data_IF_494565943409
#
_entry.id   IF_494565943409
#
_cell.length_a   1.000
_cell.length_b   1.000
_cell.length_c   1.000
_cell.angle_alpha   90.00
_cell.angle_beta   90.00
_cell.angle_gamma   90.00
#
_symmetry.space_group_name_H-M   'P 1'
#
loop_
_entity.id
_entity.type
_entity.pdbx_description
1 polymer ?
#
# COMPACT_ATOMS: atom_id res chain seq x y z
N UNK A 1 -4.54 9.35 -16.35
CA UNK A 1 -4.58 7.66 -16.07
C UNK A 1 -3.57 7.40 -14.78
N UNK A 2 -4.53 6.26 -13.56
CA UNK A 2 -3.70 6.17 -12.93
C UNK A 2 -3.25 5.04 -13.27
N UNK A 3 -2.06 4.54 -12.44
CA UNK A 3 -1.11 3.94 -12.21
C UNK A 3 -1.00 2.71 -10.91
N UNK A 4 -0.75 1.14 -11.08
CA UNK A 4 -0.39 0.61 -9.99
C UNK A 4 0.86 0.51 -9.77
N UNK A 5 1.41 0.10 -8.57
CA UNK A 5 3.17 -0.23 -8.57
C UNK A 5 3.19 -1.14 -7.53
N UNK A 6 3.84 -2.64 -8.01
CA UNK A 6 3.76 -3.43 -6.73
C UNK A 6 5.44 -3.60 -7.02
N UNK A 7 5.99 -3.45 -5.21
CA UNK A 7 7.39 -3.35 -5.17
C UNK A 7 8.06 -4.10 -3.79
N UNK A 8 8.41 -5.39 -4.39
CA UNK A 8 8.97 -5.67 -3.05
C UNK A 8 10.49 -5.03 -2.63
N UNK A 9 10.12 -5.37 -1.46
CA UNK A 9 11.73 -4.56 -1.16
C UNK A 9 12.14 -5.07 0.38
N UNK A 10 13.37 -5.41 0.30
CA UNK A 10 14.73 -5.16 1.49
C UNK A 10 15.15 -3.88 2.12
N UNK A 11 15.05 -3.49 1.07
CA UNK A 11 15.55 -2.27 1.35
C UNK A 11 15.37 -0.17 0.63
N UNK A 12 14.70 -0.90 -0.47
CA UNK A 12 13.93 0.67 -0.99
C UNK A 12 13.47 1.36 0.26
N UNK A 13 14.09 2.55 0.17
CA UNK A 13 13.35 3.38 1.04
C UNK A 13 12.42 4.12 1.06
N UNK A 14 11.31 4.12 1.93
CA UNK A 14 10.27 4.60 1.96
C UNK A 14 10.12 6.60 0.92
N UNK A 15 11.35 7.32 1.52
CA UNK A 15 11.14 8.52 0.95
C UNK A 15 11.58 8.87 -0.06
N UNK A 16 12.27 7.26 -1.31
CA UNK A 16 12.62 7.44 -2.56
C UNK A 16 11.04 7.13 -3.53
N UNK A 17 10.27 6.76 -2.85
CA UNK A 17 9.00 6.44 -3.31
C UNK A 17 7.96 7.72 -3.32
N UNK A 18 8.47 8.37 -1.75
CA UNK A 18 7.73 9.65 -1.58
C UNK A 18 7.95 10.55 -2.54
N UNK A 19 9.31 10.82 -2.71
CA UNK A 19 10.14 11.92 -3.96
C UNK A 19 9.43 11.32 -5.28
N UNK A 20 9.86 10.24 -5.78
CA UNK A 20 9.39 9.84 -7.33
C UNK A 20 7.92 9.69 -7.32
N UNK A 21 6.53 9.42 -6.43
CA UNK A 21 5.26 9.16 -6.58
C UNK A 21 4.92 10.66 -5.54
N UNK A 22 4.00 11.23 -6.17
CA UNK A 22 3.40 12.71 -5.30
C UNK A 22 2.36 12.22 -4.75
N UNK A 23 2.82 10.97 -3.65
CA UNK A 23 1.91 10.51 -2.77
C UNK A 23 1.47 11.30 -1.78
N UNK A 24 0.64 11.32 -1.56
CA UNK A 24 -0.69 12.27 -0.61
C UNK A 24 -0.82 11.21 0.84
N UNK A 25 -1.08 10.11 0.78
CA UNK A 25 -1.18 9.28 1.87
C UNK A 25 -0.34 8.03 1.85
N UNK A 26 -0.19 7.59 3.06
CA UNK A 26 0.63 6.40 2.93
C UNK A 26 -0.32 5.73 4.49
N UNK A 27 -0.17 4.34 3.38
CA UNK A 27 -1.09 3.32 4.81
C UNK A 27 -0.68 2.24 5.14
N UNK A 28 -0.58 1.78 6.25
CA UNK A 28 0.99 1.17 6.93
C UNK A 28 0.37 0.31 8.07
N UNK A 29 0.64 -0.91 7.50
CA UNK A 29 0.27 -2.37 8.48
C UNK A 29 1.25 -2.74 9.30
N UNK A 30 0.89 -3.69 10.55
CA UNK A 30 2.01 -3.51 11.78
C UNK A 30 2.89 -4.09 11.74
N UNK A 31 4.35 -3.71 12.07
CA UNK A 31 5.57 -4.12 12.09
C UNK A 31 6.07 -3.12 11.06
N UNK A 32 5.51 -2.17 10.55
CA UNK A 32 6.23 -0.98 9.98
C UNK A 32 6.81 0.03 10.45
N UNK A 33 8.47 0.19 11.01
CA UNK A 33 8.88 1.09 11.45
C UNK A 33 9.38 2.01 9.87
N UNK A 34 8.45 3.28 9.93
CA UNK A 34 8.98 4.45 9.03
C UNK A 34 10.01 5.50 9.85
N UNK A 35 10.07 6.04 8.86
CA UNK A 35 12.03 6.77 9.36
C UNK A 35 11.49 8.22 9.50
N UNK A 36 11.56 9.03 10.62
CA UNK A 36 11.21 10.32 10.81
C UNK A 36 11.64 11.60 9.43
N UNK A 37 12.33 11.13 8.74
CA UNK A 37 12.22 11.84 7.44
C UNK A 37 11.18 11.54 6.72
N UNK A 38 10.14 10.84 6.78
CA UNK A 38 8.97 10.91 6.27
C UNK A 38 8.29 11.96 6.80
N UNK A 39 7.94 12.36 7.99
CA UNK A 39 7.58 13.81 8.72
C UNK A 39 7.74 15.46 7.43
N UNK A 40 8.67 15.15 6.82
CA UNK A 40 9.05 16.18 6.06
C UNK A 40 8.35 16.43 4.83
N UNK A 41 7.40 15.27 4.03
CA UNK A 41 6.60 15.66 2.93
C UNK A 41 5.12 15.53 3.68
N UNK A 42 4.14 16.41 2.49
CA UNK A 42 2.82 17.12 3.15
C UNK A 42 2.62 15.54 2.91
N UNK A 43 2.18 14.68 3.96
CA UNK A 43 1.43 13.16 3.74
C UNK A 43 0.68 12.86 4.79
N UNK A 44 -0.33 12.37 4.88
CA UNK A 44 -1.01 11.80 5.60
C UNK A 44 -1.04 10.26 6.02
N UNK A 45 -0.50 10.01 7.36
CA UNK A 45 -0.47 8.34 7.70
C UNK A 45 -1.24 8.10 8.34
N UNK A 46 -1.43 7.19 7.74
CA UNK A 46 -2.88 6.01 8.68
C UNK A 46 -2.34 4.62 8.71
N UNK A 47 -2.41 4.06 9.94
CA UNK A 47 -2.39 2.50 9.80
C UNK A 47 -3.74 1.62 9.43
N UNK A 48 -2.98 0.63 9.03
CA UNK A 48 -4.40 -0.48 8.62
C UNK A 48 -3.95 -1.85 9.28
N UNK A 49 -4.86 -2.67 10.04
CA UNK A 49 -4.50 -3.83 10.71
C UNK A 49 -5.86 -4.61 9.77
N UNK A 50 -6.64 -4.59 9.06
CA UNK A 50 -7.24 -5.74 8.51
C UNK A 50 -7.82 -5.17 6.77
N UNK A 51 -7.71 -6.15 6.30
CA UNK A 51 -8.04 -5.95 4.60
C UNK A 51 -9.86 -4.99 4.37
N UNK A 52 -10.49 -5.02 5.71
CA UNK A 52 -11.59 -4.30 5.57
C UNK A 52 -11.15 -2.57 5.61
N UNK A 53 -10.07 -2.30 6.42
CA UNK A 53 -10.06 -1.50 7.10
C UNK A 53 -9.08 -0.18 6.07
N UNK A 54 -8.47 -1.48 4.67
CA UNK A 54 -7.92 -0.80 3.40
C UNK A 54 -8.85 -0.46 2.47
N UNK A 55 -9.85 -1.17 2.56
CA UNK A 55 -10.96 -1.46 1.53
C UNK A 55 -11.97 0.14 1.78
N UNK A 56 -12.80 0.14 3.21
CA UNK A 56 -13.48 1.39 4.05
C UNK A 56 -12.18 2.88 3.35
N UNK A 57 -10.79 2.44 3.44
CA UNK A 57 -10.07 3.70 3.31
C UNK A 57 -9.84 4.28 1.94
N UNK A 58 -9.67 2.68 0.98
CA UNK A 58 -9.62 3.64 -0.94
C UNK A 58 -11.00 3.73 -0.98
N UNK A 59 -12.02 3.30 -0.58
CA UNK A 59 -13.35 3.54 -1.28
C UNK A 59 -13.91 5.01 -0.24
N UNK A 60 -13.82 5.58 0.49
CA UNK A 60 -14.31 6.57 0.87
C UNK A 60 -13.11 7.91 0.31
N UNK A 61 -12.24 7.32 -0.05
CA UNK A 61 -10.98 8.31 -0.65
C UNK A 61 -11.50 8.70 -2.73
N UNK A 62 -11.98 9.59 -2.95
CA UNK A 62 -12.27 10.53 -3.94
C UNK A 62 -11.61 10.18 -4.89
N UNK A 63 -10.36 10.69 -4.14
CA UNK A 63 -8.88 10.97 -5.68
C UNK A 63 -7.95 10.99 -4.68
N UNK A 64 -6.65 10.13 -5.17
CA UNK A 64 -5.41 10.61 -4.94
C UNK A 64 -4.15 9.50 -4.89
N UNK A 65 -3.21 10.11 -4.48
CA UNK A 65 -2.04 9.06 -4.64
C UNK A 65 -1.45 8.24 -3.38
N UNK A 66 -1.29 6.94 -3.22
CA UNK A 66 -1.72 6.30 -2.45
C UNK A 66 -0.50 5.56 -1.87
N UNK A 67 0.35 5.24 -0.85
CA UNK A 67 1.86 4.24 -0.61
C UNK A 67 1.23 3.33 0.35
N UNK A 68 0.77 1.97 -0.02
CA UNK A 68 0.48 1.13 0.96
C UNK A 68 1.44 0.57 1.41
N UNK A 69 1.96 0.68 2.70
CA UNK A 69 3.50 -0.51 3.09
C UNK A 69 2.85 -1.79 3.54
N UNK A 70 2.75 -2.78 3.49
CA UNK A 70 2.21 -3.74 4.07
C UNK A 70 3.43 -4.84 4.28
N UNK A 71 3.33 -5.43 6.02
CA UNK A 71 3.98 -6.37 6.08
C UNK A 71 3.98 -7.65 5.51
N UNK A 72 4.92 -8.60 5.34
CA UNK A 72 5.02 -9.61 4.57
C UNK A 72 3.81 -10.59 5.59
N UNK A 73 4.68 -10.54 6.83
CA UNK A 73 3.50 -10.89 7.92
C UNK A 73 1.88 -10.90 7.97
N UNK A 74 1.84 -9.45 7.94
CA UNK A 74 0.20 -9.03 7.92
C UNK A 74 -0.06 -9.41 6.85
N UNK A 75 0.45 -9.37 5.31
CA UNK A 75 -0.28 -10.16 4.05
C UNK A 75 -0.48 -11.39 4.59
N UNK A 76 0.33 -12.38 4.47
CA UNK A 76 -0.15 -13.55 5.03
C UNK A 76 -0.72 -13.83 6.04
N UNK A 77 -1.08 -13.11 6.99
CA UNK A 77 -2.54 -12.76 7.92
C UNK A 77 -3.73 -12.70 7.13
N UNK A 78 -4.14 -12.50 6.48
CA UNK A 78 -5.35 -12.21 5.11
C UNK A 78 -5.82 -13.56 4.43
N UNK A 79 -7.12 -13.63 4.59
CA UNK A 79 -7.92 -14.53 3.95
C UNK A 79 -7.36 -14.41 2.44
N UNK A 80 -7.55 -15.71 1.25
CA UNK A 80 -7.47 -16.03 0.27
C UNK A 80 -8.50 -14.84 -0.60
N UNK A 81 -9.57 -14.93 0.21
CA UNK A 81 -10.94 -14.31 -0.12
C UNK A 81 -10.63 -12.57 0.01
N UNK A 82 -10.39 -12.03 1.08
CA UNK A 82 -10.11 -10.99 1.80
C UNK A 82 -9.28 -9.94 0.52
N UNK A 83 -7.78 -10.96 0.36
CA UNK A 83 -7.03 -10.58 -0.66
C UNK A 83 -7.71 -9.92 -2.17
N UNK A 84 -8.19 -11.06 -2.43
CA UNK A 84 -8.80 -10.82 -3.82
C UNK A 84 -9.77 -10.05 -4.08
N UNK A 85 -10.72 -9.63 -2.96
CA UNK A 85 -11.36 -8.18 -2.96
C UNK A 85 -10.90 -7.15 -3.22
N UNK A 86 -9.69 -6.70 -2.01
CA UNK A 86 -8.73 -5.65 -1.82
C UNK A 86 -8.03 -5.71 -3.33
N UNK A 87 -7.73 -6.95 -3.99
CA UNK A 87 -7.35 -6.85 -5.75
C UNK A 87 -8.16 -5.63 -6.47
N UNK A 88 -9.50 -6.65 -6.23
CA UNK A 88 -10.23 -5.89 -7.56
C UNK A 88 -10.68 -4.46 -7.02
N UNK A 89 -10.86 -4.26 -5.85
CA UNK A 89 -10.75 -2.93 -5.41
C UNK A 89 -9.48 -2.08 -6.27
N UNK A 90 -8.44 -2.19 -5.55
CA UNK A 90 -7.36 -1.49 -6.73
C UNK A 90 -7.05 -1.52 -7.44
N UNK A 91 -7.49 -2.37 -8.41
CA UNK A 91 -7.83 -2.18 -9.53
C UNK A 91 -8.82 -1.05 -10.63
N UNK A 92 -9.88 -1.25 -9.86
CA UNK A 92 -11.25 -0.16 -9.41
C UNK A 92 -10.36 1.02 -9.33
N UNK A 93 -9.79 1.32 -8.30
CA UNK A 93 -9.57 2.40 -7.71
C UNK A 93 -8.18 3.57 -8.84
N UNK A 94 -7.30 2.62 -9.69
CA UNK A 94 -5.95 2.88 -10.72
C UNK A 94 -6.97 3.36 -11.99
N UNK A 95 -8.18 1.87 -12.12
CA UNK A 95 -8.67 2.91 -13.40
C UNK A 95 -9.50 4.24 -13.36
N UNK A 96 -10.23 4.55 -11.85
CA UNK A 96 -10.55 5.93 -11.56
C UNK A 96 -9.60 6.64 -11.72
N UNK A 97 -8.39 6.51 -12.17
CA UNK A 97 -7.04 7.50 -12.21
C UNK A 97 -5.90 7.80 -10.43
N UNK A 98 -6.19 6.77 -9.49
CA UNK A 98 -5.65 6.90 -8.49
C UNK A 98 -4.49 6.24 -8.81
N UNK A 99 -3.48 7.16 -8.40
CA UNK A 99 -2.40 6.41 -7.78
C UNK A 99 -1.91 5.41 -6.69
N UNK A 100 -1.59 3.86 -7.07
CA UNK A 100 -1.55 3.52 -5.93
C UNK A 100 -0.01 2.83 -6.09
N UNK A 101 0.59 2.81 -5.46
CA UNK A 101 2.38 2.44 -4.94
C UNK A 101 1.86 1.11 -3.40
N UNK A 102 2.27 -0.12 -3.79
CA UNK A 102 2.09 -1.39 -2.77
C UNK A 102 3.25 -1.67 -2.49
N UNK A 103 4.02 -1.33 -1.74
CA UNK A 103 5.21 -1.35 -0.72
C UNK A 103 4.88 -3.01 -0.07
N UNK A 104 5.41 -4.46 -0.06
CA UNK A 104 5.83 -5.35 0.62
C UNK A 104 7.20 -5.11 1.33
N UNK A 105 7.03 -5.16 2.74
CA UNK A 105 8.18 -5.31 3.26
C UNK A 105 8.62 -6.17 4.46
N UNK A 106 9.00 -7.16 4.13
CA UNK A 106 9.70 -8.25 5.08
C UNK A 106 10.49 -9.57 4.07
N UNK A 107 10.82 -10.25 5.28
CA UNK A 107 11.58 -11.67 4.52
C UNK A 107 10.84 -12.18 2.74
N UNK A 108 11.51 -12.35 2.15
CA UNK A 108 10.92 -12.65 0.61
C UNK A 108 10.31 -14.01 0.40
N UNK A 109 9.58 -14.88 1.95
CA UNK A 109 8.78 -15.82 1.34
C UNK A 109 7.22 -15.66 0.64
N UNK A 110 6.92 -14.79 0.31
CA UNK A 110 5.72 -14.47 -0.68
C UNK A 110 5.75 -14.62 -1.94
N UNK A 111 4.65 -15.98 -1.54
CA UNK A 111 4.07 -16.08 -3.45
C UNK A 111 3.37 -15.11 -3.74
N UNK A 112 4.01 -14.07 -4.83
CA UNK A 112 3.60 -12.59 -5.32
C UNK A 112 2.36 -12.89 -6.31
N UNK A 113 1.13 -13.98 -6.57
CA UNK A 113 0.98 -15.14 -7.44
C UNK A 113 -0.65 -14.23 -7.34
N UNK A 114 -0.44 -13.93 -5.66
CA UNK A 114 -1.97 -13.58 -5.00
C UNK A 114 -2.48 -11.63 -5.68
N UNK A 115 -1.26 -11.52 -5.98
CA UNK A 115 -1.52 -9.85 -6.57
C UNK A 115 -1.11 -9.43 -7.71
N UNK A 116 -1.15 -10.26 -8.34
CA UNK A 116 -0.68 -10.09 -9.98
C UNK A 116 -2.17 -10.18 -10.70
#
# INVERSE_FOLDING_TARGET
>A
MGFLRIIKTDRSSINSLLSRYKIGKILISDGIILDKTVLNYDVKIQRILTPYQLENILINSHEGSFLIVISTITLESWDTMELSVVSDLIRRMVAYGNDIVINLAGPETLNCEMIQ
#
